data_IF_858388491902
#
_entry.id   IF_858388491902
#
_cell.length_a   1.000
_cell.length_b   1.000
_cell.length_c   1.000
_cell.angle_alpha   90.00
_cell.angle_beta   90.00
_cell.angle_gamma   90.00
#
_symmetry.space_group_name_H-M   'P 1'
#
loop_
_entity.id
_entity.type
_entity.pdbx_description
1 polymer ?
#
# COMPACT_ATOMS: atom_id res chain seq x y z
N UNK A 1 -22.48 -9.74 29.20
CA UNK A 1 -22.01 -10.68 29.24
C UNK A 1 -23.00 -11.95 28.41
N UNK A 2 -22.30 -12.91 28.11
CA UNK A 2 -22.97 -13.59 26.92
C UNK A 2 -23.87 -14.63 27.50
N UNK A 3 -25.24 -14.90 27.15
CA UNK A 3 -25.89 -15.92 27.85
C UNK A 3 -25.63 -17.05 27.92
N UNK A 4 -25.57 -17.63 29.22
CA UNK A 4 -25.21 -19.25 29.30
C UNK A 4 -25.99 -20.27 28.92
N UNK A 5 -26.42 -21.10 28.02
CA UNK A 5 -27.41 -22.15 27.70
C UNK A 5 -26.56 -23.85 28.78
N UNK A 6 -27.60 -24.69 28.67
CA UNK A 6 -27.50 -25.92 29.20
C UNK A 6 -27.90 -26.74 28.38
N UNK A 7 -26.78 -27.16 27.55
CA UNK A 7 -26.97 -28.50 26.83
C UNK A 7 -26.85 -30.03 27.66
N UNK A 8 -28.12 -30.96 27.48
CA UNK A 8 -28.61 -32.44 28.15
C UNK A 8 -29.39 -33.07 26.96
N UNK A 9 -28.43 -34.47 27.07
CA UNK A 9 -28.88 -35.67 26.52
C UNK A 9 -28.61 -36.82 26.93
N UNK A 10 -29.77 -37.73 27.36
CA UNK A 10 -29.55 -38.53 27.72
C UNK A 10 -29.96 -40.12 26.77
N UNK A 11 -28.99 -41.13 27.49
CA UNK A 11 -28.93 -42.57 26.41
C UNK A 11 -30.56 -43.24 26.25
N UNK A 12 -31.73 -42.66 27.37
CA UNK A 12 -32.97 -43.10 26.80
C UNK A 12 -33.40 -41.64 25.50
N UNK A 13 -32.83 -41.13 25.73
CA UNK A 13 -33.31 -39.90 24.61
C UNK A 13 -32.71 -40.54 23.01
N UNK A 14 -31.43 -40.75 23.05
CA UNK A 14 -30.72 -41.12 21.95
C UNK A 14 -31.69 -42.40 21.45
N UNK A 15 -31.57 -43.54 22.52
CA UNK A 15 -32.27 -44.91 22.08
C UNK A 15 -33.89 -44.87 21.45
N UNK A 16 -34.71 -44.28 22.25
CA UNK A 16 -35.76 -43.52 21.54
C UNK A 16 -36.13 -43.21 19.87
N UNK A 17 -34.44 -42.06 19.77
CA UNK A 17 -34.71 -41.46 18.43
C UNK A 17 -33.90 -42.29 17.21
N UNK A 18 -34.13 -43.75 17.90
CA UNK A 18 -32.80 -44.96 16.85
C UNK A 18 -31.64 -45.07 17.14
N UNK A 19 -30.92 -43.81 18.08
CA UNK A 19 -29.48 -43.79 18.16
C UNK A 19 -28.70 -42.68 17.52
N UNK A 20 -30.06 -41.65 16.89
CA UNK A 20 -30.00 -40.36 16.40
C UNK A 20 -30.09 -39.38 17.26
N UNK A 21 -28.99 -38.33 17.33
CA UNK A 21 -29.36 -36.96 17.51
C UNK A 21 -30.53 -36.50 17.10
N UNK A 22 -31.50 -35.57 18.18
CA UNK A 22 -33.00 -35.01 17.63
C UNK A 22 -32.52 -33.86 16.97
N UNK A 23 -33.50 -34.05 15.46
CA UNK A 23 -33.43 -33.00 14.70
C UNK A 23 -33.45 -31.52 14.87
N UNK A 24 -33.45 -30.76 15.86
CA UNK A 24 -33.39 -29.87 16.81
C UNK A 24 -32.65 -30.05 18.28
N UNK A 25 -31.62 -29.77 18.41
CA UNK A 25 -30.89 -29.58 19.54
C UNK A 25 -31.06 -28.21 20.28
N UNK A 26 -31.86 -28.75 21.08
CA UNK A 26 -32.19 -27.91 22.57
C UNK A 26 -31.60 -27.75 23.50
N UNK A 27 -31.54 -26.11 23.41
CA UNK A 27 -30.48 -25.56 24.57
C UNK A 27 -31.29 -24.83 25.11
N UNK A 28 -31.41 -24.71 26.41
CA UNK A 28 -31.75 -24.49 27.62
C UNK A 28 -31.03 -23.27 28.56
N UNK A 29 -31.58 -22.06 28.38
CA UNK A 29 -31.23 -20.91 28.66
C UNK A 29 -30.72 -21.17 30.47
N UNK A 30 -29.74 -20.67 31.50
CA UNK A 30 -29.73 -20.87 32.50
C UNK A 30 -30.03 -19.53 33.31
N UNK A 31 -30.68 -19.37 34.66
CA UNK A 31 -31.07 -18.41 35.26
C UNK A 31 -29.86 -18.23 35.85
N UNK A 32 -29.53 -16.76 36.06
CA UNK A 32 -28.93 -16.25 37.11
C UNK A 32 -29.22 -16.97 38.64
N UNK A 33 -28.79 -17.59 39.27
CA UNK A 33 -28.86 -18.06 41.05
C UNK A 33 -28.04 -17.40 41.43
N UNK A 34 -27.75 -17.26 42.75
CA UNK A 34 -26.48 -17.07 44.01
C UNK A 34 -25.91 -19.01 43.85
N UNK A 35 -24.39 -18.69 44.09
CA UNK A 35 -23.50 -19.58 44.41
C UNK A 35 -24.47 -21.15 44.66
N UNK A 36 -25.05 -21.24 45.70
CA UNK A 36 -25.36 -22.19 46.40
C UNK A 36 -26.62 -22.90 45.54
N UNK A 37 -26.86 -22.24 45.02
CA UNK A 37 -28.35 -22.73 43.71
C UNK A 37 -28.12 -22.93 42.62
N UNK A 38 -27.25 -22.42 41.92
CA UNK A 38 -26.13 -22.39 40.72
C UNK A 38 -26.32 -24.19 40.44
N UNK A 39 -25.44 -24.74 41.29
CA UNK A 39 -24.75 -26.33 41.61
C UNK A 39 -25.84 -27.33 41.27
N UNK A 40 -26.94 -26.91 42.60
CA UNK A 40 -28.33 -27.64 43.27
C UNK A 40 -29.54 -27.67 41.81
N UNK A 41 -29.71 -26.17 41.44
CA UNK A 41 -30.93 -26.17 40.67
C UNK A 41 -30.72 -26.22 38.53
N UNK A 42 -29.43 -26.31 38.54
CA UNK A 42 -29.11 -26.55 37.55
C UNK A 42 -28.62 -28.39 36.92
N UNK A 43 -28.00 -28.90 38.21
CA UNK A 43 -27.71 -29.93 38.46
C UNK A 43 -26.32 -29.93 37.37
N UNK A 44 -25.74 -28.96 38.04
CA UNK A 44 -24.06 -28.93 36.96
C UNK A 44 -23.20 -29.81 37.97
N UNK A 45 -23.54 -30.17 39.21
CA UNK A 45 -22.79 -30.83 40.12
C UNK A 45 -22.33 -32.45 39.15
N UNK A 46 -21.37 -32.86 39.46
CA UNK A 46 -20.99 -33.93 39.14
C UNK A 46 -21.45 -35.34 40.03
N UNK A 47 -21.92 -34.87 41.32
CA UNK A 47 -23.20 -35.90 42.09
C UNK A 47 -24.12 -36.47 41.53
N UNK A 48 -23.87 -37.86 42.43
CA UNK A 48 -24.92 -39.42 42.15
C UNK A 48 -26.31 -38.78 41.46
N UNK A 49 -26.16 -39.13 40.35
CA UNK A 49 -27.66 -39.21 39.80
C UNK A 49 -28.05 -40.52 39.06
N UNK A 50 -28.55 -41.60 39.71
CA UNK A 50 -28.37 -43.19 39.27
C UNK A 50 -29.34 -43.81 38.45
N UNK A 51 -29.24 -43.17 37.58
CA UNK A 51 -30.18 -44.20 36.18
C UNK A 51 -29.97 -43.81 34.54
N UNK A 52 -29.22 -42.81 34.16
CA UNK A 52 -28.60 -42.68 32.54
C UNK A 52 -27.54 -41.78 32.13
N UNK A 53 -26.79 -42.62 31.27
CA UNK A 53 -25.65 -41.76 31.27
C UNK A 53 -26.01 -40.70 30.52
N UNK A 54 -25.58 -39.06 30.73
CA UNK A 54 -26.59 -37.42 30.72
C UNK A 54 -25.00 -36.91 30.41
N UNK A 55 -25.14 -36.51 29.01
CA UNK A 55 -24.42 -35.71 28.40
C UNK A 55 -24.76 -34.21 28.92
N UNK A 56 -23.64 -33.93 29.72
CA UNK A 56 -23.71 -31.81 29.94
C UNK A 56 -23.17 -31.15 29.74
N UNK A 57 -23.29 -30.12 28.58
CA UNK A 57 -22.19 -29.12 28.33
C UNK A 57 -22.70 -27.52 28.61
N UNK A 58 -21.93 -27.24 29.62
CA UNK A 58 -21.92 -25.47 29.11
C UNK A 58 -21.76 -25.29 27.92
N UNK A 59 -22.77 -24.08 27.30
CA UNK A 59 -22.54 -23.70 25.83
C UNK A 59 -22.45 -22.35 25.89
N UNK A 60 -21.54 -21.32 25.58
CA UNK A 60 -21.81 -20.15 25.36
C UNK A 60 -21.35 -19.55 24.17
N UNK A 61 -21.58 -18.53 23.65
CA UNK A 61 -21.56 -17.70 22.25
C UNK A 61 -19.76 -17.78 22.26
N UNK A 62 -19.51 -17.51 21.26
CA UNK A 62 -18.12 -16.64 20.87
C UNK A 62 -18.37 -15.67 21.34
N UNK A 63 -16.79 -15.27 21.67
CA UNK A 63 -16.61 -13.64 22.00
C UNK A 63 -16.21 -12.86 20.96
N UNK A 64 -16.74 -11.57 20.63
CA UNK A 64 -16.90 -10.91 19.65
C UNK A 64 -15.42 -10.92 19.45
N UNK A 65 -14.55 -10.55 18.41
CA UNK A 65 -13.12 -10.45 17.94
C UNK A 65 -12.81 -8.94 18.70
N UNK A 66 -11.88 -9.00 19.34
CA UNK A 66 -11.50 -7.43 19.94
C UNK A 66 -10.62 -7.02 18.88
N UNK A 67 -10.37 -6.07 18.40
CA UNK A 67 -9.26 -5.90 17.64
C UNK A 67 -7.97 -4.95 17.78
N UNK A 68 -7.88 -4.75 19.50
CA UNK A 68 -6.73 -4.60 20.21
C UNK A 68 -7.04 -4.83 21.67
N UNK A 69 -5.62 -5.73 21.62
CA UNK A 69 -5.30 -6.41 22.69
C UNK A 69 -5.91 -7.51 24.01
N UNK A 70 -4.97 -8.07 24.51
CA UNK A 70 -5.44 -9.42 24.95
C UNK A 70 -6.13 -10.46 24.82
N UNK A 71 -6.31 -11.36 24.91
CA UNK A 71 -7.14 -12.79 24.31
C UNK A 71 -8.27 -12.72 25.36
N UNK A 72 -9.54 -12.48 24.74
CA UNK A 72 -10.76 -11.98 25.12
C UNK A 72 -11.06 -12.76 26.48
N UNK A 73 -11.74 -12.16 27.84
CA UNK A 73 -11.79 -13.05 29.10
C UNK A 73 -12.75 -14.05 28.27
N UNK A 74 -12.68 -15.54 28.96
CA UNK A 74 -13.70 -16.70 29.11
C UNK A 74 -15.09 -15.95 28.91
N UNK A 75 -16.23 -16.76 28.28
CA UNK A 75 -17.42 -15.66 27.83
C UNK A 75 -18.34 -16.31 29.52
N UNK A 76 -18.15 -16.01 30.19
CA UNK A 76 -18.63 -16.68 31.66
C UNK A 76 -18.09 -15.83 32.58
N UNK A 77 -18.94 -15.37 33.75
CA UNK A 77 -18.82 -14.47 35.08
C UNK A 77 -17.37 -15.27 35.82
N UNK A 78 -16.87 -14.62 36.35
CA UNK A 78 -15.43 -14.95 37.56
C UNK A 78 -15.94 -16.09 38.37
N UNK A 79 -17.65 -15.95 38.84
CA UNK A 79 -17.70 -16.80 40.23
C UNK A 79 -18.31 -18.05 39.07
N UNK A 80 -18.74 -18.25 37.80
CA UNK A 80 -19.36 -19.25 37.25
C UNK A 80 -17.78 -20.21 37.15
N UNK A 81 -16.81 -18.94 36.20
CA UNK A 81 -15.14 -20.04 36.20
C UNK A 81 -14.83 -20.82 37.09
N UNK A 82 -14.77 -19.77 38.42
CA UNK A 82 -14.59 -20.50 39.60
C UNK A 82 -15.32 -22.38 39.60
N UNK A 83 -16.75 -22.00 40.14
CA UNK A 83 -17.67 -23.19 39.77
C UNK A 83 -17.32 -24.35 38.79
N UNK A 84 -16.99 -23.86 37.62
CA UNK A 84 -16.59 -24.72 36.20
C UNK A 84 -15.65 -25.45 36.66
N UNK A 85 -14.48 -24.01 37.26
CA UNK A 85 -12.99 -25.10 37.82
C UNK A 85 -12.76 -26.07 38.76
N UNK A 86 -13.51 -26.08 40.19
CA UNK A 86 -13.92 -26.73 41.09
C UNK A 86 -14.42 -28.08 40.65
N UNK A 87 -15.83 -27.79 39.93
CA UNK A 87 -16.10 -29.29 39.04
C UNK A 87 -15.08 -29.69 37.79
N UNK A 88 -14.00 -29.23 37.67
CA UNK A 88 -13.16 -29.44 36.79
C UNK A 88 -13.50 -29.90 35.40
N UNK A 89 -14.42 -29.30 34.79
CA UNK A 89 -14.36 -29.23 33.30
C UNK A 89 -13.73 -28.16 32.59
N UNK A 90 -13.47 -27.04 33.66
CA UNK A 90 -12.17 -26.52 32.77
C UNK A 90 -10.57 -26.90 33.35
N UNK A 91 -9.74 -27.52 32.85
CA UNK A 91 -8.09 -27.60 33.10
C UNK A 91 -7.43 -26.10 33.19
N UNK A 92 -6.14 -25.91 33.82
CA UNK A 92 -5.35 -25.03 33.71
C UNK A 92 -4.81 -24.75 31.96
N UNK A 93 -4.97 -26.42 31.51
CA UNK A 93 -4.06 -26.41 30.21
C UNK A 93 -5.38 -25.97 29.51
N UNK A 94 -6.63 -25.71 29.84
CA UNK A 94 -7.71 -24.92 28.50
C UNK A 94 -7.51 -23.67 28.78
N UNK A 95 -6.84 -23.50 30.02
CA UNK A 95 -6.77 -21.62 30.28
C UNK A 95 -5.79 -20.99 29.00
N UNK A 96 -4.72 -22.02 29.25
CA UNK A 96 -3.21 -22.09 28.41
C UNK A 96 -3.75 -21.86 27.16
N UNK A 97 -4.83 -22.85 26.32
CA UNK A 97 -5.34 -22.97 24.98
C UNK A 97 -6.09 -21.68 24.82
N UNK A 98 -7.08 -20.82 25.45
CA UNK A 98 -7.81 -19.79 25.46
C UNK A 98 -6.79 -18.69 25.34
N UNK A 99 -5.56 -18.28 26.01
CA UNK A 99 -5.12 -17.50 25.57
C UNK A 99 -3.97 -17.26 24.33
N UNK A 100 -3.79 -18.69 23.70
CA UNK A 100 -3.36 -18.79 22.41
C UNK A 100 -4.09 -18.66 21.27
N UNK A 101 -3.80 -17.38 20.34
CA UNK A 101 -4.57 -17.39 19.16
C UNK A 101 -4.14 -18.25 17.89
N UNK A 102 -3.42 -19.21 17.97
CA UNK A 102 -2.85 -19.92 16.74
C UNK A 102 -3.88 -21.17 16.98
N UNK A 103 -4.48 -21.33 17.79
CA UNK A 103 -5.58 -22.84 18.47
C UNK A 103 -4.57 -23.78 18.88
N UNK A 104 -5.39 -24.43 18.74
CA UNK A 104 -4.79 -25.93 19.05
C UNK A 104 -5.39 -27.13 19.75
N UNK A 105 -5.44 -27.76 19.63
CA UNK A 105 -6.01 -29.66 21.01
C UNK A 105 -5.03 -30.05 21.26
N UNK A 106 -6.00 -31.24 22.40
CA UNK A 106 -5.27 -31.59 23.29
C UNK A 106 -5.90 -32.91 23.22
N UNK A 107 -5.50 -34.40 24.12
CA UNK A 107 -5.93 -35.56 24.79
C UNK A 107 -4.74 -35.60 26.07
N UNK A 108 -5.74 -35.32 27.06
CA UNK A 108 -5.11 -36.03 28.33
C UNK A 108 -5.95 -37.01 29.06
N UNK A 109 -4.82 -37.64 30.20
CA UNK A 109 -5.93 -39.00 30.99
C UNK A 109 -4.62 -38.51 32.28
N UNK A 110 -6.11 -38.27 33.10
CA UNK A 110 -4.98 -38.51 34.54
C UNK A 110 -6.25 -38.98 35.40
N UNK A 111 -5.77 -40.07 36.00
CA UNK A 111 -6.69 -41.16 37.39
C UNK A 111 -7.61 -41.33 36.48
N UNK A 112 -7.92 -42.33 35.69
CA UNK A 112 -9.00 -42.43 34.85
C UNK A 112 -9.82 -41.88 34.36
N UNK A 113 -9.54 -40.68 34.57
CA UNK A 113 -10.66 -39.00 33.73
C UNK A 113 -9.65 -38.66 32.58
N UNK A 114 -10.60 -38.89 31.31
CA UNK A 114 -10.18 -38.96 30.25
C UNK A 114 -10.84 -37.12 29.40
N UNK A 115 -9.69 -36.26 28.99
CA UNK A 115 -10.15 -35.35 28.99
C UNK A 115 -9.85 -34.65 27.88
N UNK A 116 -10.54 -34.05 27.07
CA UNK A 116 -10.31 -33.25 25.50
C UNK A 116 -10.64 -32.06 25.29
N UNK A 117 -9.66 -31.24 24.63
CA UNK A 117 -9.77 -30.06 24.59
C UNK A 117 -9.10 -29.09 23.21
N UNK A 118 -10.08 -28.81 22.37
CA UNK A 118 -9.30 -27.91 21.51
C UNK A 118 -9.95 -26.63 21.51
N UNK A 119 -9.35 -25.45 20.19
CA UNK A 119 -9.75 -24.04 20.42
C UNK A 119 -9.67 -24.44 18.92
N UNK A 120 -10.10 -23.65 17.84
CA UNK A 120 -9.74 -23.19 17.03
C UNK A 120 -9.04 -22.19 16.22
N UNK A 121 -8.21 -21.71 15.44
CA UNK A 121 -7.45 -20.64 15.58
C UNK A 121 -8.40 -19.33 15.13
N UNK A 122 -7.92 -17.84 16.20
CA UNK A 122 -8.54 -17.09 15.96
C UNK A 122 -7.94 -15.68 15.63
N UNK A 123 -8.63 -16.19 13.97
CA UNK A 123 -8.33 -15.46 12.85
C UNK A 123 -9.13 -14.72 11.94
N UNK A 124 -10.16 -14.26 12.42
CA UNK A 124 -11.65 -13.39 12.30
C UNK A 124 -12.72 -14.89 11.07
N UNK A 125 -12.49 -16.43 11.01
CA UNK A 125 -13.39 -16.73 10.72
C UNK A 125 -14.31 -17.63 11.75
N UNK A 126 -14.48 -18.34 11.67
CA UNK A 126 -15.19 -19.77 12.31
C UNK A 126 -14.38 -20.01 13.60
N UNK A 127 -15.13 -19.93 14.70
CA UNK A 127 -14.43 -20.15 15.51
C UNK A 127 -15.29 -20.88 16.77
N UNK A 128 -14.69 -22.15 17.26
CA UNK A 128 -15.06 -22.65 18.17
C UNK A 128 -14.28 -23.77 19.65
N UNK A 129 -14.81 -23.30 20.83
CA UNK A 129 -13.40 -23.96 21.75
C UNK A 129 -14.23 -25.07 22.48
N UNK A 130 -13.36 -26.27 22.93
CA UNK A 130 -14.27 -27.38 23.89
C UNK A 130 -13.67 -27.47 24.47
N UNK A 131 -13.65 -27.98 26.18
CA UNK A 131 -13.49 -28.83 26.99
C UNK A 131 -14.30 -29.95 27.24
N UNK A 132 -13.91 -30.91 27.35
CA UNK A 132 -14.82 -32.27 26.86
C UNK A 132 -14.07 -33.25 28.18
N UNK A 133 -14.60 -33.27 29.26
CA UNK A 133 -13.82 -34.29 30.47
C UNK A 133 -15.59 -35.06 30.65
N UNK A 134 -14.57 -36.44 30.44
CA UNK A 134 -15.15 -37.81 31.04
C UNK A 134 -14.96 -38.48 31.62
N UNK A 135 -15.33 -39.28 32.66
CA UNK A 135 -15.48 -39.47 33.51
C UNK A 135 -15.64 -41.03 33.75
N UNK A 136 -15.79 -41.90 34.92
CA UNK A 136 -16.61 -43.48 34.80
C UNK A 136 -18.43 -42.99 34.36
N UNK A 137 -18.68 -41.95 35.29
CA UNK A 137 -20.02 -41.90 35.79
C UNK A 137 -21.08 -40.53 34.87
N UNK A 138 -19.82 -40.47 33.77
CA UNK A 138 -20.55 -38.83 33.32
C UNK A 138 -19.65 -38.19 32.19
N UNK A 139 -19.85 -37.84 31.10
CA UNK A 139 -19.46 -37.17 30.05
C UNK A 139 -19.84 -35.61 29.88
N UNK A 140 -19.17 -34.27 30.16
CA UNK A 140 -19.57 -33.11 30.14
C UNK A 140 -18.16 -32.09 29.88
N UNK A 141 -18.63 -30.54 30.39
CA UNK A 141 -17.47 -29.89 30.12
C UNK A 141 -17.95 -28.32 29.19
N UNK A 142 -17.56 -27.49 29.08
CA UNK A 142 -17.72 -26.25 27.88
C UNK A 142 -17.47 -26.50 26.59
N UNK A 143 -18.22 -25.56 25.96
CA UNK A 143 -18.53 -25.43 24.73
C UNK A 143 -18.84 -23.97 24.66
N UNK A 144 -17.83 -23.23 23.45
CA UNK A 144 -18.19 -22.02 23.31
C UNK A 144 -18.06 -22.35 21.69
N UNK A 145 -18.98 -21.76 20.88
CA UNK A 145 -19.12 -21.57 19.71
C UNK A 145 -19.96 -20.81 18.69
N UNK A 146 -19.34 -19.96 17.56
CA UNK A 146 -20.38 -19.26 17.00
C UNK A 146 -21.89 -19.68 15.98
N UNK A 147 -21.94 -19.24 15.17
CA UNK A 147 -23.42 -20.08 14.47
C UNK A 147 -23.21 -21.02 13.47
N UNK A 148 -21.89 -21.04 13.46
CA UNK A 148 -20.85 -22.36 12.06
C UNK A 148 -21.09 -23.62 12.44
N UNK A 149 -20.21 -23.60 14.19
CA UNK A 149 -19.85 -24.81 14.62
C UNK A 149 -21.00 -24.92 15.90
N UNK A 150 -22.57 -24.04 15.80
CA UNK A 150 -23.28 -24.44 16.98
C UNK A 150 -23.96 -25.80 16.89
N UNK A 151 -24.09 -26.17 18.49
CA UNK A 151 -24.64 -27.87 18.27
C UNK A 151 -25.27 -28.67 17.25
N UNK A 152 -26.91 -27.65 16.86
CA UNK A 152 -27.13 -27.54 15.93
C UNK A 152 -26.70 -27.91 14.66
N UNK A 153 -25.41 -26.85 13.71
CA UNK A 153 -25.08 -27.62 12.79
C UNK A 153 -24.55 -28.67 12.89
N UNK A 154 -23.64 -28.87 13.88
CA UNK A 154 -22.72 -30.16 14.27
C UNK A 154 -23.43 -31.30 14.41
N UNK A 155 -24.64 -31.84 14.88
CA UNK A 155 -24.85 -32.77 16.32
C UNK A 155 -26.85 -33.27 15.14
N UNK A 156 -27.11 -31.71 14.65
CA UNK A 156 -28.88 -32.46 14.31
C UNK A 156 -28.80 -33.49 13.42
N UNK A 157 -29.66 -34.51 13.68
CA UNK A 157 -30.23 -35.64 12.78
C UNK A 157 -28.86 -36.41 12.90
N UNK A 158 -27.79 -36.44 13.31
CA UNK A 158 -26.61 -37.27 13.20
C UNK A 158 -26.65 -38.92 13.91
N UNK A 159 -26.46 -39.62 13.49
CA UNK A 159 -26.59 -40.88 14.02
C UNK A 159 -24.92 -40.94 14.98
N UNK A 160 -25.72 -41.23 16.08
CA UNK A 160 -24.50 -42.00 17.36
C UNK A 160 -23.64 -43.29 17.38
N UNK A 161 -22.76 -43.06 17.33
CA UNK A 161 -21.61 -44.25 16.86
C UNK A 161 -21.35 -45.19 17.86
N UNK A 162 -21.42 -44.78 18.97
CA UNK A 162 -20.82 -45.63 20.18
C UNK A 162 -22.35 -46.32 20.80
N UNK A 163 -22.62 -47.85 20.29
CA UNK A 163 -23.76 -48.28 20.61
C UNK A 163 -23.52 -49.22 21.59
N UNK A 164 -21.78 -49.61 22.24
CA UNK A 164 -21.61 -50.85 22.75
C UNK A 164 -22.50 -51.16 24.18
N UNK A 165 -23.02 -52.24 24.66
CA UNK A 165 -24.20 -51.92 25.69
C UNK A 165 -23.32 -52.17 27.21
N UNK A 166 -21.88 -52.50 27.54
CA UNK A 166 -20.99 -52.40 29.04
C UNK A 166 -20.08 -50.81 28.82
N UNK A 167 -19.77 -50.71 27.77
CA UNK A 167 -19.03 -49.74 27.69
C UNK A 167 -19.55 -48.26 27.72
N UNK A 168 -19.29 -46.89 28.75
CA UNK A 168 -19.83 -46.05 28.90
C UNK A 168 -19.58 -45.19 27.91
N UNK A 169 -20.72 -44.44 27.57
CA UNK A 169 -21.07 -43.32 26.39
C UNK A 169 -19.95 -42.43 26.42
N UNK A 170 -19.39 -41.64 24.94
CA UNK A 170 -18.45 -41.03 24.98
C UNK A 170 -19.27 -39.38 24.25
N UNK A 171 -18.44 -38.89 23.99
CA UNK A 171 -18.86 -37.52 23.02
C UNK A 171 -18.06 -37.15 22.15
N UNK A 172 -17.33 -37.82 21.39
CA UNK A 172 -16.01 -37.97 20.45
C UNK A 172 -16.58 -37.68 19.23
N UNK A 173 -18.03 -37.69 19.03
CA UNK A 173 -18.55 -37.31 17.58
C UNK A 173 -19.09 -35.95 17.43
N UNK A 174 -19.05 -35.14 18.48
CA UNK A 174 -18.50 -33.58 18.78
C UNK A 174 -17.28 -33.16 17.84
N UNK A 175 -15.96 -33.58 18.87
CA UNK A 175 -14.89 -32.61 18.40
C UNK A 175 -14.34 -33.38 17.05
N UNK A 176 -14.93 -34.87 16.35
CA UNK A 176 -15.13 -34.99 14.86
C UNK A 176 -15.79 -34.51 14.16
N UNK A 177 -16.92 -33.71 14.33
CA UNK A 177 -17.70 -33.24 13.06
C UNK A 177 -16.91 -31.53 13.20
N UNK A 178 -16.28 -31.50 14.58
CA UNK A 178 -15.53 -30.32 14.34
C UNK A 178 -14.53 -29.95 12.92
N UNK A 179 -13.71 -31.09 13.52
CA UNK A 179 -12.86 -31.43 12.24
C UNK A 179 -13.17 -31.19 10.59
N UNK A 180 -14.32 -32.19 10.57
CA UNK A 180 -14.85 -32.63 8.97
C UNK A 180 -15.25 -31.08 8.34
N UNK A 181 -16.23 -30.49 9.37
CA UNK A 181 -17.02 -29.09 8.95
C UNK A 181 -15.54 -28.21 8.91
N UNK A 182 -14.63 -28.18 9.73
CA UNK A 182 -13.45 -26.89 9.77
C UNK A 182 -11.98 -27.57 8.42
N UNK A 183 -11.96 -28.83 7.98
CA UNK A 183 -11.16 -29.29 7.00
C UNK A 183 -12.20 -28.55 5.69
N UNK A 184 -12.90 -29.13 5.46
CA UNK A 184 -14.17 -28.66 4.47
C UNK A 184 -14.14 -26.91 4.15
N UNK A 185 -14.22 -26.46 5.57
CA UNK A 185 -14.02 -24.15 5.31
C UNK A 185 -12.92 -24.43 4.45
N UNK A 186 -11.76 -24.63 5.17
CA UNK A 186 -10.27 -24.35 4.83
C UNK A 186 -9.69 -24.67 3.64
N UNK A 187 -10.45 -26.62 2.81
CA UNK A 187 -10.81 -26.53 2.02
C UNK A 187 -11.06 -25.74 0.96
N UNK A 188 -12.23 -24.93 1.02
CA UNK A 188 -13.05 -24.22 0.34
C UNK A 188 -12.34 -23.02 0.49
N UNK A 189 -11.85 -22.19 0.94
CA UNK A 189 -10.77 -21.14 1.02
C UNK A 189 -9.70 -21.21 0.33
N UNK A 190 -8.86 -22.28 0.26
CA UNK A 190 -7.51 -22.84 -0.06
C UNK A 190 -7.98 -22.76 -1.66
N UNK A 191 -9.21 -23.26 -2.58
CA UNK A 191 -9.27 -23.43 -3.54
C UNK A 191 -9.73 -22.48 -4.12
N UNK A 192 -10.24 -20.98 -3.02
CA UNK A 192 -10.59 -20.04 -3.56
C UNK A 192 -9.28 -18.67 -4.20
N UNK A 193 -8.10 -19.12 -2.88
CA UNK A 193 -7.34 -18.34 -2.85
C UNK A 193 -6.13 -18.86 -3.83
N UNK A 194 -6.07 -20.38 -4.17
CA UNK A 194 -5.36 -21.08 -5.32
C UNK A 194 -5.84 -20.01 -6.92
N UNK A 195 -7.79 -20.10 -6.56
CA UNK A 195 -7.88 -19.59 -8.34
C UNK A 195 -7.79 -18.07 -8.06
N UNK A 196 -7.29 -17.38 -7.08
CA UNK A 196 -7.68 -15.90 -7.27
C UNK A 196 -6.08 -15.61 -8.14
N UNK A 197 -5.00 -16.59 -7.09
CA UNK A 197 -3.31 -16.68 -7.22
C UNK A 197 -3.22 -17.19 -8.84
N UNK A 198 -3.84 -18.02 -9.39
CA UNK A 198 -3.67 -18.64 -10.74
C UNK A 198 -4.27 -17.15 -11.79
N UNK A 199 -5.67 -16.69 -11.42
CA UNK A 199 -5.62 -15.37 -12.34
C UNK A 199 -4.98 -14.17 -12.16
N UNK A 200 -4.38 -14.01 -11.55
CA UNK A 200 -3.31 -13.08 -11.46
C UNK A 200 -1.89 -13.51 -11.60
N UNK A 201 -1.44 -14.53 -11.95
CA UNK A 201 -0.42 -15.39 -12.47
C UNK A 201 -0.75 -14.74 -14.22
N UNK A 202 -2.03 -15.62 -14.39
CA UNK A 202 -2.12 -15.54 -15.77
C UNK A 202 -2.20 -14.18 -16.39
N UNK A 203 -2.48 -13.02 -15.28
CA UNK A 203 -2.89 -11.71 -15.76
C UNK A 203 -1.38 -11.06 -15.92
N UNK A 204 -0.40 -11.19 -15.01
CA UNK A 204 1.23 -10.65 -15.11
C UNK A 204 1.71 -11.72 -16.33
N UNK A 205 1.47 -12.68 -16.35
CA UNK A 205 1.87 -13.30 -17.65
C UNK A 205 1.92 -12.41 -19.30
N UNK A 206 0.36 -12.02 -19.38
CA UNK A 206 -0.06 -11.21 -20.47
C UNK A 206 0.68 -9.75 -20.48
N UNK A 207 1.62 -8.87 -19.14
CA UNK A 207 1.73 -7.66 -19.28
C UNK A 207 0.68 -7.18 -18.68
N UNK A 208 -0.31 -7.47 -18.43
CA UNK A 208 -1.29 -6.30 -17.27
C UNK A 208 -1.01 -6.42 -15.91
N UNK A 209 0.16 -5.44 -15.30
CA UNK A 209 0.56 -5.30 -14.52
C UNK A 209 0.01 -3.47 -13.74
N UNK A 210 -0.36 -3.78 -12.52
CA UNK A 210 -0.87 -2.49 -11.68
C UNK A 210 0.02 -2.04 -10.83
N UNK A 211 0.79 -0.53 -11.14
CA UNK A 211 1.90 -0.49 -10.44
C UNK A 211 1.43 0.81 -9.16
N UNK A 212 0.36 1.16 -9.99
CA UNK A 212 -0.33 2.60 -9.01
C UNK A 212 -0.89 2.37 -7.91
N UNK A 213 -0.05 3.32 -6.72
CA UNK A 213 -0.41 2.60 -5.70
C UNK A 213 0.27 1.58 -4.87
N UNK A 214 0.78 1.04 -5.35
CA UNK A 214 1.28 -0.75 -5.11
C UNK A 214 0.11 -1.46 -4.94
N UNK A 215 -0.74 -1.50 -6.16
CA UNK A 215 -1.57 -2.67 -6.64
C UNK A 215 -1.44 -3.87 -5.69
N UNK A 216 -0.71 -4.35 -7.24
CA UNK A 216 -0.05 -5.92 -7.11
C UNK A 216 0.41 -6.32 -6.02
N UNK A 217 1.30 -5.36 -5.81
CA UNK A 217 2.23 -5.52 -4.14
C UNK A 217 1.07 -5.91 -2.71
N UNK A 218 -0.14 -4.97 -2.69
CA UNK A 218 -0.98 -4.98 -1.97
C UNK A 218 -1.53 -6.50 -2.66
N UNK A 219 -1.85 -6.44 -3.66
CA UNK A 219 -2.25 -7.89 -3.60
C UNK A 219 -1.83 -8.96 -3.38
N UNK A 220 -0.79 -8.87 -3.60
CA UNK A 220 0.24 -10.07 -3.06
C UNK A 220 0.83 -10.47 -1.58
N UNK A 221 0.67 -8.97 -1.28
CA UNK A 221 0.53 -9.20 0.26
C UNK A 221 -1.01 -9.70 0.91
N UNK A 222 -1.91 -9.55 0.56
CA UNK A 222 -2.85 -10.10 0.90
C UNK A 222 -3.37 -11.19 0.72
N UNK A 223 -2.70 -11.72 -0.47
CA UNK A 223 -2.42 -13.53 -0.37
C UNK A 223 -1.77 -14.10 0.45
N UNK A 224 -0.50 -13.53 0.83
CA UNK A 224 0.42 -14.16 1.57
C UNK A 224 0.18 -13.63 2.94
N UNK A 225 -1.42 -13.10 3.70
CA UNK A 225 -1.87 -12.86 4.87
C UNK A 225 -2.68 -14.40 4.82
N UNK A 226 -3.60 -14.19 3.66
CA UNK A 226 -4.15 -15.42 3.95
C UNK A 226 -4.13 -16.49 3.40
N UNK A 227 -2.63 -16.25 3.23
CA UNK A 227 -1.83 -18.36 3.31
C UNK A 227 -1.35 -18.85 4.31
N UNK A 228 -0.97 -17.43 5.17
CA UNK A 228 -0.43 -17.69 6.69
C UNK A 228 -1.87 -17.83 7.39
N UNK A 229 -2.74 -17.58 7.19
CA UNK A 229 -3.67 -17.33 8.05
C UNK A 229 -4.42 -19.17 7.68
N UNK A 230 -4.42 -19.73 6.46
CA UNK A 230 -5.15 -21.04 6.00
C UNK A 230 -4.07 -22.42 6.34
N UNK A 231 -2.65 -21.96 6.63
CA UNK A 231 -1.72 -22.31 6.94
C UNK A 231 -1.43 -22.88 8.37
N UNK A 232 -2.09 -21.76 8.95
CA UNK A 232 -2.68 -22.08 10.68
C UNK A 232 -3.55 -22.92 10.85
N UNK A 233 -4.88 -22.90 10.11
CA UNK A 233 -5.65 -23.89 10.15
C UNK A 233 -5.69 -25.01 9.96
N UNK A 234 -5.05 -25.73 8.74
CA UNK A 234 -3.88 -26.73 8.79
C UNK A 234 -3.52 -27.88 9.65
N UNK A 235 -2.45 -26.87 10.30
CA UNK A 235 -2.08 -27.43 10.89
C UNK A 235 -2.40 -27.28 12.55
N UNK A 236 -3.71 -26.77 12.75
CA UNK A 236 -4.80 -27.06 13.76
C UNK A 236 -5.60 -28.62 12.97
N UNK A 237 -6.29 -28.55 12.22
CA UNK A 237 -6.75 -29.64 11.65
C UNK A 237 -5.74 -31.01 11.80
N UNK A 238 -4.72 -31.51 11.72
CA UNK A 238 -3.53 -32.40 11.61
C UNK A 238 -3.27 -32.24 12.79
N UNK A 239 -3.04 -31.48 14.14
CA UNK A 239 -3.20 -31.62 15.79
C UNK A 239 -3.98 -32.02 16.24
N UNK A 240 -5.37 -31.54 15.44
CA UNK A 240 -6.98 -32.26 15.71
C UNK A 240 -6.99 -33.76 15.76
N UNK A 241 -6.61 -33.80 14.15
CA UNK A 241 -6.76 -35.37 14.10
C UNK A 241 -5.79 -36.43 15.08
N UNK A 242 -4.78 -35.96 15.29
CA UNK A 242 -3.72 -36.52 15.60
C UNK A 242 -3.90 -37.01 16.98
N UNK A 243 -4.92 -35.80 17.84
CA UNK A 243 -5.13 -35.76 19.25
C UNK A 243 -6.30 -36.74 19.28
N UNK A 244 -7.28 -36.52 18.23
CA UNK A 244 -8.71 -37.76 18.53
C UNK A 244 -8.08 -38.96 17.91
N UNK A 245 -6.95 -39.33 17.29
CA UNK A 245 -6.68 -41.03 17.32
C UNK A 245 -6.29 -41.12 18.70
N UNK A 246 -5.50 -40.52 19.47
CA UNK A 246 -4.71 -40.57 21.05
C UNK A 246 -6.03 -40.59 21.71
N UNK A 247 -6.84 -39.81 21.79
CA UNK A 247 -8.38 -40.10 22.47
C UNK A 247 -8.88 -41.30 22.28
N UNK A 248 -9.32 -41.53 21.04
CA UNK A 248 -9.70 -43.05 20.84
C UNK A 248 -9.02 -44.09 21.46
N UNK A 249 -7.51 -43.92 21.20
CA UNK A 249 -6.73 -45.26 22.21
C UNK A 249 -6.85 -45.30 23.60
N UNK A 250 -6.50 -44.04 23.91
CA UNK A 250 -7.04 -43.62 25.54
C UNK A 250 -8.13 -44.22 25.99
N UNK A 251 -9.43 -43.84 25.34
CA UNK A 251 -10.62 -44.61 25.26
C UNK A 251 -10.80 -45.89 25.73
N UNK A 252 -10.37 -46.67 24.77
CA UNK A 252 -10.20 -48.26 24.46
C UNK A 252 -9.10 -48.52 25.74
N UNK A 253 -7.97 -47.92 25.72
CA UNK A 253 -7.38 -48.41 26.85
C UNK A 253 -7.68 -48.30 28.41
N UNK A 254 -8.61 -47.45 28.52
CA UNK A 254 -9.34 -47.38 30.28
C UNK A 254 -10.78 -48.33 30.19
N UNK A 255 -10.67 -48.54 29.07
CA UNK A 255 -12.27 -49.66 29.41
C UNK A 255 -12.09 -50.60 28.59
N UNK A 256 -10.96 -51.00 28.54
CA UNK A 256 -10.47 -52.76 27.34
C UNK A 256 -10.95 -54.32 27.91
N UNK A 257 -11.18 -53.91 29.27
CA UNK A 257 -11.84 -55.16 30.27
C UNK A 257 -13.30 -55.12 30.01
N UNK A 258 -13.83 -54.16 29.62
CA UNK A 258 -15.81 -54.14 29.05
C UNK A 258 -15.69 -54.15 27.56
N UNK A 259 -15.21 -54.19 27.04
CA UNK A 259 -15.19 -54.27 25.05
C UNK A 259 -15.54 -56.07 25.37
N UNK A 260 -16.27 -56.68 26.04
CA UNK A 260 -16.74 -58.05 25.53
C UNK A 260 -18.01 -57.82 24.09
N UNK A 261 -16.99 -58.09 22.61
CA UNK A 261 -18.21 -58.14 21.68
C UNK A 261 -17.50 -57.57 20.81
N UNK A 262 -16.42 -57.10 20.68
CA UNK A 262 -15.77 -56.49 19.30
C UNK A 262 -15.72 -55.13 19.95
N UNK A 263 -14.89 -54.41 19.07
CA UNK A 263 -14.45 -53.21 18.74
C UNK A 263 -14.74 -52.26 17.55
N UNK A 264 -15.26 -52.67 17.27
CA UNK A 264 -15.63 -51.43 16.22
C UNK A 264 -16.15 -50.24 15.69
N UNK A 265 -17.03 -49.69 17.25
CA UNK A 265 -16.70 -48.75 17.35
C UNK A 265 -15.80 -47.55 16.97
N UNK A 266 -14.46 -48.24 17.74
CA UNK A 266 -13.11 -47.38 17.88
C UNK A 266 -12.17 -47.74 16.41
N UNK A 267 -12.72 -48.95 15.69
CA UNK A 267 -11.98 -49.14 13.88
C UNK A 267 -12.67 -48.12 13.66
N UNK A 268 -13.99 -48.13 13.38
CA UNK A 268 -14.46 -47.30 12.85
C UNK A 268 -14.57 -45.79 12.87
N UNK A 269 -14.69 -45.31 13.75
CA UNK A 269 -14.07 -43.89 14.42
C UNK A 269 -12.52 -42.88 13.93
N UNK A 270 -11.79 -44.48 14.12
CA UNK A 270 -10.21 -43.89 13.85
C UNK A 270 -10.22 -44.24 12.31
N UNK A 271 -10.77 -45.28 11.72
CA UNK A 271 -10.86 -44.92 10.23
C UNK A 271 -11.63 -43.71 9.39
N UNK A 272 -12.31 -42.86 10.23
CA UNK A 272 -13.43 -41.61 9.70
C UNK A 272 -12.30 -40.90 10.15
N UNK A 273 -11.65 -40.62 11.41
CA UNK A 273 -10.72 -39.96 11.83
C UNK A 273 -9.05 -39.91 10.43
N UNK A 274 -8.76 -40.98 10.05
CA UNK A 274 -7.83 -41.08 9.34
C UNK A 274 -8.21 -40.76 7.83
N UNK A 275 -9.53 -40.79 7.47
CA UNK A 275 -10.06 -40.62 6.18
C UNK A 275 -9.94 -38.95 6.40
N UNK A 276 -10.63 -38.16 7.06
CA UNK A 276 -10.46 -36.65 7.30
C UNK A 276 -8.78 -35.90 7.33
N UNK A 277 -7.69 -36.55 8.14
CA UNK A 277 -6.78 -36.45 8.26
C UNK A 277 -6.37 -36.62 6.91
N UNK A 278 -6.19 -37.54 5.86
CA UNK A 278 -5.90 -37.50 4.24
C UNK A 278 -6.54 -36.22 3.92
N UNK A 279 -7.67 -36.17 3.71
CA UNK A 279 -7.92 -34.87 3.10
C UNK A 279 -7.28 -32.92 3.60
N UNK A 280 -7.27 -33.33 4.99
CA UNK A 280 -6.22 -32.01 5.79
C UNK A 280 -5.18 -32.30 4.77
N UNK A 281 -4.41 -33.16 4.62
CA UNK A 281 -2.66 -33.44 4.40
C UNK A 281 -3.25 -33.21 3.15
N UNK A 282 -3.94 -33.26 2.02
CA UNK A 282 -4.07 -32.78 0.58
C UNK A 282 -4.07 -31.44 0.91
N UNK A 283 -4.82 -30.45 1.96
CA UNK A 283 -5.17 -28.94 1.67
C UNK A 283 -3.89 -28.55 2.70
N UNK A 284 -3.05 -29.68 3.32
CA UNK A 284 -1.47 -28.93 3.67
C UNK A 284 -0.20 -29.00 2.72
N UNK A 285 -0.70 -29.84 1.78
CA UNK A 285 -0.08 -30.01 0.14
C UNK A 285 0.23 -28.58 -0.26
N UNK A 286 -1.32 -28.49 -0.58
CA UNK A 286 -1.99 -27.33 -1.67
C UNK A 286 -1.69 -26.05 -1.22
N UNK A 287 -1.37 -25.82 0.17
CA UNK A 287 -1.04 -24.53 0.80
C UNK A 287 0.59 -24.77 0.67
N UNK A 288 1.21 -25.65 0.34
CA UNK A 288 3.03 -25.48 0.89
C UNK A 288 3.57 -25.03 -0.69
N UNK A 289 2.54 -24.87 -1.83
CA UNK A 289 3.29 -24.61 -3.23
C UNK A 289 2.95 -22.69 -3.01
N UNK A 290 2.08 -22.52 -2.25
CA UNK A 290 1.75 -21.02 -2.68
C UNK A 290 2.18 -19.85 -2.38
N UNK A 291 3.35 -19.99 -1.35
CA UNK A 291 4.56 -19.21 -1.06
C UNK A 291 5.32 -19.61 -2.32
N UNK A 292 5.70 -19.86 -2.99
CA UNK A 292 6.91 -20.48 -4.19
C UNK A 292 5.81 -19.39 -5.06
N UNK A 293 4.35 -19.91 -5.28
CA UNK A 293 4.12 -19.19 -6.88
C UNK A 293 3.59 -17.33 -6.43
N UNK A 294 3.48 -16.82 -5.15
CA UNK A 294 3.30 -15.33 -4.64
C UNK A 294 4.80 -15.05 -4.80
N UNK A 295 6.29 -15.73 -4.33
CA UNK A 295 7.56 -15.32 -4.46
C UNK A 295 7.72 -15.12 -6.20
N UNK A 296 7.48 -16.14 -7.04
CA UNK A 296 7.32 -15.95 -8.49
C UNK A 296 7.26 -14.76 -9.26
N UNK A 297 5.28 -14.66 -8.92
CA UNK A 297 4.62 -13.31 -9.38
C UNK A 297 5.56 -12.26 -8.82
N UNK A 298 5.50 -11.83 -7.57
CA UNK A 298 6.68 -10.76 -6.85
C UNK A 298 7.90 -10.64 -8.16
N UNK A 299 8.97 -11.67 -8.05
CA UNK A 299 9.54 -11.70 -9.44
C UNK A 299 9.37 -11.31 -10.73
N UNK A 300 8.10 -11.70 -11.10
CA UNK A 300 7.96 -11.23 -12.49
C UNK A 300 7.36 -9.63 -12.65
N UNK A 301 6.99 -9.23 -11.78
CA UNK A 301 6.41 -7.44 -11.46
C UNK A 301 7.96 -6.99 -11.22
N UNK A 302 8.50 -7.17 -10.51
CA UNK A 302 10.15 -6.79 -10.22
C UNK A 302 11.17 -6.49 -11.61
N UNK A 303 11.10 -8.00 -12.60
CA UNK A 303 11.96 -7.76 -13.77
C UNK A 303 10.52 -6.72 -14.66
N UNK A 304 9.26 -6.83 -14.64
CA UNK A 304 8.53 -5.73 -15.40
C UNK A 304 9.26 -4.31 -15.13
N UNK A 305 9.30 -3.98 -14.08
CA UNK A 305 9.35 -2.62 -13.12
C UNK A 305 11.06 -1.98 -14.43
N UNK A 306 11.85 -3.18 -13.70
CA UNK A 306 13.46 -2.75 -13.97
C UNK A 306 13.43 -2.74 -16.19
N UNK A 307 12.79 -3.74 -16.73
CA UNK A 307 12.67 -3.34 -18.03
C UNK A 307 11.99 -2.19 -18.66
N UNK A 308 10.76 -1.65 -17.64
CA UNK A 308 10.25 -0.43 -18.10
C UNK A 308 10.99 1.05 -17.56
N UNK A 309 11.54 0.90 -16.52
CA UNK A 309 13.03 1.95 -15.72
C UNK A 309 14.53 2.01 -17.36
N UNK A 310 14.55 0.74 -17.97
CA UNK A 310 15.49 0.81 -18.90
C UNK A 310 15.16 0.92 -20.18
N UNK A 311 14.12 0.84 -20.73
CA UNK A 311 13.19 1.48 -21.92
C UNK A 311 13.11 3.51 -21.53
N UNK A 312 12.57 3.35 -20.41
CA UNK A 312 12.49 5.10 -20.32
C UNK A 312 14.18 5.74 -19.99
N UNK A 313 14.90 5.00 -19.50
CA UNK A 313 16.24 5.42 -19.57
C UNK A 313 17.07 5.60 -20.82
N UNK A 314 16.54 5.16 -21.43
CA UNK A 314 16.81 4.85 -23.01
C UNK A 314 16.35 6.32 -23.68
N UNK A 315 14.67 6.10 -23.62
CA UNK A 315 14.63 7.20 -24.15
C UNK A 315 14.80 8.60 -23.73
N UNK A 316 14.97 9.16 -22.41
CA UNK A 316 15.50 9.61 -21.72
C UNK A 316 16.85 10.59 -22.23
N UNK A 317 17.61 9.47 -23.11
CA UNK A 317 18.77 9.76 -23.59
C UNK A 317 18.75 10.18 -24.32
N UNK A 318 17.83 9.67 -25.47
CA UNK A 318 17.80 9.84 -27.07
C UNK A 318 17.30 11.45 -26.94
N UNK A 319 16.14 11.79 -25.84
CA UNK A 319 15.70 13.16 -25.53
C UNK A 319 17.16 14.23 -25.32
N UNK A 320 17.65 14.01 -24.38
CA UNK A 320 18.77 14.45 -24.39
C UNK A 320 19.63 14.46 -25.59
N UNK A 321 19.89 13.94 -25.93
CA UNK A 321 20.62 13.67 -27.57
C UNK A 321 20.55 14.94 -28.20
N UNK A 322 18.90 14.80 -28.39
CA UNK A 322 18.75 15.54 -29.21
C UNK A 322 18.52 17.30 -28.60
N UNK A 323 18.07 16.84 -27.52
CA UNK A 323 18.30 18.57 -27.05
C UNK A 323 19.48 18.86 -26.69
N UNK A 324 20.69 18.50 -26.77
CA UNK A 324 22.00 18.71 -26.86
C UNK A 324 22.42 19.15 -28.51
N UNK A 325 22.16 18.31 -29.21
CA UNK A 325 21.77 18.87 -30.77
C UNK A 325 21.30 19.97 -31.03
N UNK A 326 20.02 20.06 -30.59
CA UNK A 326 19.62 21.76 -31.18
C UNK A 326 20.23 22.50 -29.81
N UNK A 327 21.14 22.45 -28.78
CA UNK A 327 21.69 23.46 -28.36
C UNK A 327 22.29 23.78 -28.75
N UNK A 328 23.87 22.86 -29.51
CA UNK A 328 24.69 22.95 -30.24
C UNK A 328 24.38 24.03 -31.08
N UNK A 329 23.08 23.78 -32.41
CA UNK A 329 22.53 24.24 -33.53
C UNK A 329 22.34 26.00 -33.04
N UNK A 330 21.84 26.08 -32.06
CA UNK A 330 21.69 27.79 -31.31
C UNK A 330 22.57 28.05 -30.66
N UNK A 331 23.84 27.55 -30.37
CA UNK A 331 24.72 28.10 -30.27
C UNK A 331 25.80 28.50 -31.58
N UNK A 332 25.22 27.48 -32.37
CA UNK A 332 26.39 27.90 -33.89
C UNK A 332 25.41 28.86 -34.65
N UNK A 333 24.22 29.12 -34.40
CA UNK A 333 23.28 30.19 -34.69
C UNK A 333 23.72 31.55 -34.24
N UNK A 334 23.81 31.81 -33.37
CA UNK A 334 24.17 32.81 -32.27
C UNK A 334 25.45 33.02 -32.90
N UNK A 335 26.40 32.45 -32.68
CA UNK A 335 27.39 33.13 -33.16
C UNK A 335 27.68 33.52 -34.72
N UNK A 336 26.65 33.20 -35.68
CA UNK A 336 26.37 33.56 -36.95
C UNK A 336 26.09 35.29 -36.92
N UNK A 337 25.07 34.78 -35.92
CA UNK A 337 23.93 36.35 -35.64
C UNK A 337 24.93 37.43 -35.22
N UNK A 338 25.71 37.18 -34.62
CA UNK A 338 26.66 37.78 -33.82
C UNK A 338 27.54 38.38 -34.81
N UNK A 339 27.76 37.49 -35.52
CA UNK A 339 28.91 38.03 -36.76
C UNK A 339 28.07 38.96 -37.60
N UNK A 340 27.37 38.62 -38.00
CA UNK A 340 25.92 39.23 -38.65
C UNK A 340 25.82 40.71 -38.49
N UNK A 341 25.64 40.93 -36.93
CA UNK A 341 25.70 41.93 -36.47
C UNK A 341 26.37 42.74 -36.23
N UNK A 342 27.62 42.01 -36.29
CA UNK A 342 29.11 42.94 -36.04
C UNK A 342 29.64 43.38 -37.23
N UNK A 343 29.02 42.75 -38.95
CA UNK A 343 28.85 43.51 -39.96
C UNK A 343 28.20 44.83 -40.05
N UNK A 344 27.00 44.28 -39.74
CA UNK A 344 25.94 45.31 -40.32
C UNK A 344 26.99 46.70 -39.15
N UNK A 345 26.95 46.97 -38.21
CA UNK A 345 27.50 47.66 -37.15
C UNK A 345 28.64 48.37 -38.01
N UNK A 346 29.56 47.31 -38.56
CA UNK A 346 30.88 48.05 -39.36
C UNK A 346 30.30 49.37 -40.50
N UNK A 347 29.47 48.13 -41.18
CA UNK A 347 28.80 48.83 -42.37
C UNK A 347 28.01 50.11 -41.63
N UNK A 348 27.43 50.20 -40.99
CA UNK A 348 26.49 51.64 -40.38
C UNK A 348 27.66 52.71 -39.47
N UNK A 349 28.58 52.19 -39.20
CA UNK A 349 29.78 53.24 -39.01
C UNK A 349 30.52 53.71 -40.31
N UNK A 350 30.92 52.88 -41.26
CA UNK A 350 31.03 53.41 -42.46
C UNK A 350 30.39 54.51 -43.18
N UNK A 351 28.78 54.52 -43.05
CA UNK A 351 27.87 55.15 -43.41
C UNK A 351 28.03 56.24 -43.11
N UNK A 352 27.65 56.13 -41.81
CA UNK A 352 28.13 57.46 -40.63
C UNK A 352 29.30 58.11 -41.14
N UNK A 353 30.54 57.82 -41.37
CA UNK A 353 31.51 58.25 -41.75
C UNK A 353 31.19 59.26 -42.96
N UNK A 354 30.57 58.54 -44.00
CA UNK A 354 30.14 59.08 -45.38
C UNK A 354 29.26 60.17 -44.98
N UNK A 355 28.51 60.25 -44.24
CA UNK A 355 26.89 60.80 -43.72
C UNK A 355 28.24 62.65 -42.96
N UNK A 356 29.25 62.30 -42.51
CA UNK A 356 29.88 63.02 -41.89
C UNK A 356 30.79 64.04 -42.67
N UNK A 357 30.89 63.39 -44.01
CA UNK A 357 32.19 64.21 -45.37
C UNK A 357 31.01 65.10 -46.03
N UNK A 358 29.82 64.10 -46.30
CA UNK A 358 28.82 65.04 -47.34
C UNK A 358 28.54 66.46 -45.64
N UNK A 359 27.77 66.45 -45.00
CA UNK A 359 27.53 66.99 -43.50
C UNK A 359 28.96 68.54 -44.03
N UNK A 360 30.30 67.60 -43.77
CA UNK A 360 31.42 68.85 -43.72
C UNK A 360 31.24 69.71 -45.37
N UNK A 361 30.70 68.79 -46.25
CA UNK A 361 30.85 69.42 -47.64
C UNK A 361 30.01 70.59 -47.52
N UNK A 362 28.96 70.25 -46.98
CA UNK A 362 27.30 71.20 -47.53
C UNK A 362 27.55 72.13 -46.11
N UNK A 363 28.46 72.45 -45.13
CA UNK A 363 29.04 73.06 -44.24
C UNK A 363 30.09 74.06 -45.21
N UNK A 364 30.44 73.86 -45.92
CA UNK A 364 31.23 74.57 -46.62
C UNK A 364 31.07 75.44 -47.34
N UNK A 365 29.84 75.07 -48.47
CA UNK A 365 29.26 75.28 -49.91
C UNK A 365 28.24 76.30 -49.73
N UNK A 366 27.30 75.96 -48.07
CA UNK A 366 26.32 76.69 -47.66
C UNK A 366 26.42 78.09 -47.43
N UNK A 367 27.27 78.65 -46.71
CA UNK A 367 27.56 79.96 -46.42
C UNK A 367 27.51 80.52 -47.72
N UNK A 368 28.34 80.01 -48.88
CA UNK A 368 29.18 80.93 -49.96
C UNK A 368 27.93 81.45 -50.76
N UNK A 369 27.14 80.27 -50.61
CA UNK A 369 25.71 80.45 -51.87
C UNK A 369 25.09 81.31 -51.37
N UNK A 370 24.98 81.03 -49.54
CA UNK A 370 23.92 82.16 -48.87
C UNK A 370 24.17 83.73 -49.72
N UNK A 371 25.58 84.37 -49.51
CA UNK A 371 26.47 84.99 -49.49
C UNK A 371 26.23 85.76 -50.70
N UNK A 372 26.76 84.58 -51.83
CA UNK A 372 26.24 84.91 -53.57
C UNK A 372 24.86 85.42 -53.72
N UNK A 373 23.69 84.57 -53.13
CA UNK A 373 22.60 85.20 -53.81
C UNK A 373 22.12 86.60 -53.00
N UNK A 374 22.78 87.00 -51.85
CA UNK A 374 22.00 88.31 -50.89
C UNK A 374 22.82 88.97 -52.15
N UNK A 375 24.59 88.99 -52.38
CA UNK A 375 24.64 90.41 -53.22
C UNK A 375 24.28 90.07 -54.61
N UNK A 376 23.72 88.68 -55.42
CA UNK A 376 23.15 89.33 -56.44
C UNK A 376 21.54 89.86 -56.49
N UNK A 377 20.76 90.20 -54.85
CA UNK A 377 20.07 90.15 -54.88
C UNK A 377 19.92 91.97 -55.32
N UNK A 378 21.13 92.51 -54.97
CA UNK A 378 21.76 94.00 -54.42
C UNK A 378 22.03 94.73 -55.66
N UNK A 379 21.81 94.30 -56.98
CA UNK A 379 23.05 95.01 -58.10
C UNK A 379 24.18 95.36 -57.58
N UNK A 380 24.77 94.39 -57.28
CA UNK A 380 26.09 94.81 -56.59
C UNK A 380 27.13 94.69 -57.79
N UNK A 381 26.89 93.71 -58.84
CA UNK A 381 27.71 93.37 -59.85
C UNK A 381 27.18 93.95 -61.30
N UNK A 382 27.34 95.10 -61.27
CA UNK A 382 27.02 95.34 -62.85
C UNK A 382 28.24 95.57 -63.95
N UNK A 383 27.60 94.97 -64.70
CA UNK A 383 28.42 94.50 -66.04
C UNK A 383 28.27 95.08 -67.13
N UNK A 384 28.01 96.72 -67.18
CA UNK A 384 27.69 97.23 -68.04
C UNK A 384 28.44 98.48 -67.73
N UNK A 385 29.57 98.80 -68.99
CA UNK A 385 30.93 99.95 -68.63
C UNK A 385 30.60 100.89 -69.78
N UNK A 386 30.49 102.22 -69.37
CA UNK A 386 30.90 103.44 -69.84
C UNK A 386 32.44 103.08 -70.38
N UNK A 387 32.36 103.90 -71.82
CA UNK A 387 34.17 103.80 -72.03
C UNK A 387 35.41 104.36 -70.70
N UNK A 388 36.03 103.87 -70.21
CA UNK A 388 37.11 104.02 -69.19
C UNK A 388 37.19 103.46 -68.24
N UNK A 389 35.88 103.02 -67.40
CA UNK A 389 35.54 102.27 -66.45
C UNK A 389 36.33 100.95 -66.12
N UNK A 390 36.95 100.49 -64.85
CA UNK A 390 37.20 98.89 -64.98
C UNK A 390 36.34 97.53 -65.47
N UNK A 391 36.67 96.49 -66.15
CA UNK A 391 35.06 95.61 -66.45
C UNK A 391 35.07 94.74 -65.14
N UNK A 392 35.52 94.74 -64.07
CA UNK A 392 35.58 94.52 -62.85
C UNK A 392 35.14 95.47 -62.27
N UNK A 393 33.99 94.79 -61.39
CA UNK A 393 33.16 95.80 -60.11
C UNK A 393 34.52 96.20 -58.90
N UNK A 394 35.20 96.70 -58.67
CA UNK A 394 36.09 97.15 -57.56
C UNK A 394 35.83 96.42 -56.25
N UNK A 395 34.63 96.24 -56.40
CA UNK A 395 33.87 95.60 -54.85
C UNK A 395 33.61 93.80 -54.93
N UNK A 396 34.34 93.36 -55.94
CA UNK A 396 34.36 91.98 -55.50
C UNK A 396 35.14 91.43 -54.54
N UNK A 397 36.43 91.84 -54.27
CA UNK A 397 36.45 92.08 -52.77
C UNK A 397 35.76 91.62 -51.56
N UNK A 398 34.78 92.59 -51.28
CA UNK A 398 33.80 92.43 -50.77
C UNK A 398 33.50 91.17 -50.35
N UNK A 399 33.23 90.45 -51.32
CA UNK A 399 32.57 89.10 -51.84
C UNK A 399 33.30 88.31 -50.76
N UNK A 400 34.83 88.40 -51.09
CA UNK A 400 36.07 87.70 -50.60
C UNK A 400 35.87 87.82 -48.71
N UNK A 401 35.66 89.37 -48.79
CA UNK A 401 35.81 89.91 -46.95
C UNK A 401 34.71 89.55 -46.24
N UNK A 402 33.55 89.04 -46.83
CA UNK A 402 32.20 89.14 -45.76
C UNK A 402 32.20 87.12 -46.13
N UNK A 403 32.87 86.97 -46.91
CA UNK A 403 32.38 84.52 -46.95
C UNK A 403 33.40 84.11 -46.35
N UNK A 404 34.79 84.45 -46.13
CA UNK A 404 36.05 83.90 -45.62
C UNK A 404 35.23 83.81 -44.06
N UNK A 405 35.32 84.87 -43.55
CA UNK A 405 34.53 85.41 -42.21
C UNK A 405 33.45 84.40 -40.98
N UNK A 406 32.42 84.68 -42.23
CA UNK A 406 31.36 83.51 -42.08
C UNK A 406 31.47 82.27 -42.32
N UNK A 407 32.35 81.86 -43.21
CA UNK A 407 32.42 80.20 -43.00
C UNK A 407 33.92 80.25 -41.96
N UNK A 408 34.49 80.51 -41.66
CA UNK A 408 34.97 80.44 -40.50
C UNK A 408 33.91 80.27 -39.24
N UNK A 409 32.89 81.44 -39.15
CA UNK A 409 32.05 81.26 -37.74
C UNK A 409 31.39 80.41 -37.78
N UNK A 410 30.76 79.65 -38.60
CA UNK A 410 30.38 78.46 -39.01
C UNK A 410 31.07 76.72 -38.65
N UNK A 411 32.38 77.02 -39.25
CA UNK A 411 33.47 76.08 -38.50
C UNK A 411 33.31 75.96 -37.06
N UNK A 412 33.50 77.08 -36.84
CA UNK A 412 34.35 77.26 -35.08
C UNK A 412 33.07 77.13 -34.24
N UNK A 413 31.40 77.61 -34.70
CA UNK A 413 30.92 76.57 -33.98
C UNK A 413 30.39 75.51 -33.95
N UNK A 414 31.00 74.77 -35.37
CA UNK A 414 30.19 73.24 -35.39
C UNK A 414 31.49 72.77 -34.85
N UNK A 415 32.48 73.27 -35.09
CA UNK A 415 33.85 72.66 -33.93
C UNK A 415 33.45 72.39 -32.09
N UNK A 416 33.11 73.64 -31.77
CA UNK A 416 33.25 73.66 -30.72
C UNK A 416 31.73 73.22 -30.41
N UNK A 417 30.49 73.05 -30.90
CA UNK A 417 29.25 71.77 -30.60
C UNK A 417 29.73 70.42 -30.46
N UNK A 418 30.77 70.51 -31.73
CA UNK A 418 30.72 68.81 -31.44
C UNK A 418 32.09 68.49 -30.35
N UNK A 419 33.33 69.15 -29.70
CA UNK A 419 33.71 68.96 -29.20
C UNK A 419 32.92 69.15 -27.36
N UNK A 420 31.97 69.69 -27.66
CA UNK A 420 31.32 70.16 -26.19
C UNK A 420 30.29 68.65 -26.02
N UNK A 421 29.31 68.68 -27.46
CA UNK A 421 28.42 67.04 -27.52
C UNK A 421 29.57 66.02 -26.98
N UNK A 422 30.59 65.57 -27.35
CA UNK A 422 31.20 64.48 -27.85
C UNK A 422 32.09 64.05 -26.10
N UNK A 423 32.09 65.00 -25.08
CA UNK A 423 32.34 64.83 -23.58
C UNK A 423 31.17 64.57 -22.99
N UNK A 424 30.10 65.48 -23.43
CA UNK A 424 28.86 64.97 -22.85
C UNK A 424 28.00 62.99 -23.08
N UNK A 425 28.90 62.76 -24.21
CA UNK A 425 28.77 61.25 -24.65
C UNK A 425 29.33 60.68 -23.91
N UNK A 426 30.87 60.31 -23.76
CA UNK A 426 31.85 59.93 -23.31
C UNK A 426 31.69 59.74 -21.11
N UNK A 427 30.92 61.19 -20.89
CA UNK A 427 30.90 61.00 -19.34
C UNK A 427 29.52 59.74 -18.80
N UNK A 428 28.38 60.56 -19.83
CA UNK A 428 27.31 59.15 -19.86
C UNK A 428 27.74 57.72 -20.02
N UNK A 429 28.53 57.44 -21.19
CA UNK A 429 28.97 56.36 -21.51
C UNK A 429 29.82 54.81 -20.14
N UNK A 430 30.75 55.96 -19.53
CA UNK A 430 31.81 55.49 -18.53
C UNK A 430 30.91 55.55 -17.68
N UNK A 431 30.08 56.35 -16.97
CA UNK A 431 29.14 56.40 -15.99
C UNK A 431 27.72 54.87 -16.09
N UNK A 432 27.58 54.62 -17.30
CA UNK A 432 26.38 53.61 -17.95
C UNK A 432 27.93 52.17 -17.52
N UNK A 433 29.11 52.24 -17.73
CA UNK A 433 29.97 51.37 -18.29
C UNK A 433 29.88 50.77 -16.41
N UNK A 434 30.77 51.69 -15.33
CA UNK A 434 30.70 51.46 -14.11
C UNK A 434 29.34 50.65 -13.10
N UNK A 435 27.79 51.74 -13.40
CA UNK A 435 26.76 51.10 -13.23
C UNK A 435 26.32 49.33 -13.54
N UNK A 436 26.53 49.14 -14.50
CA UNK A 436 26.49 47.89 -15.25
C UNK A 436 27.63 46.88 -14.60
N UNK A 437 28.62 47.14 -14.75
CA UNK A 437 29.86 46.45 -13.62
C UNK A 437 29.66 46.57 -12.28
N UNK A 438 29.10 47.13 -11.30
CA UNK A 438 28.21 46.92 -10.00
C UNK A 438 27.36 46.02 -10.24
N UNK A 439 26.42 46.26 -10.73
CA UNK A 439 25.12 45.61 -10.84
C UNK A 439 25.60 43.85 -11.21
N UNK A 440 26.55 43.61 -11.96
CA UNK A 440 27.20 42.09 -12.43
C UNK A 440 27.67 42.01 -11.34
N UNK A 441 28.60 42.53 -10.41
CA UNK A 441 29.45 42.10 -9.02
C UNK A 441 28.47 41.83 -8.21
N UNK A 442 27.05 42.47 -8.26
CA UNK A 442 26.08 42.07 -7.05
C UNK A 442 25.64 40.90 -7.39
N UNK A 443 24.99 40.65 -8.75
CA UNK A 443 24.51 39.25 -8.65
C UNK A 443 25.34 38.18 -8.96
N UNK A 444 26.75 38.18 -9.11
CA UNK A 444 28.16 37.11 -9.14
C UNK A 444 27.25 36.98 -7.27
N UNK A 445 27.87 37.92 -6.76
CA UNK A 445 28.23 37.76 -5.05
C UNK A 445 26.72 37.16 -5.04
N UNK A 446 25.53 36.99 -5.13
CA UNK A 446 24.15 36.71 -4.39
C UNK A 446 24.37 35.05 -5.14
N UNK A 447 24.69 35.11 -6.44
CA UNK A 447 24.89 33.36 -7.16
C UNK A 447 25.64 32.84 -6.15
N UNK A 448 26.79 33.37 -5.79
CA UNK A 448 28.20 32.31 -4.80
C UNK A 448 27.50 32.72 -3.32
N UNK A 449 26.52 33.05 -3.51
CA UNK A 449 25.81 32.87 -1.67
C UNK A 449 24.97 31.99 -1.41
N UNK A 450 23.93 31.63 -2.43
CA UNK A 450 22.83 30.71 -2.46
C UNK A 450 23.48 28.60 -2.82
N UNK A 451 24.78 28.94 -2.94
CA UNK A 451 25.53 27.64 -3.45
C UNK A 451 25.98 26.77 -2.04
N UNK A 452 26.02 28.00 -0.90
CA UNK A 452 26.76 27.22 0.36
C UNK A 452 25.18 26.56 1.41
#
# INVERSE_FOLDING_TARGET
>A
MTPLRKFTISDSELGHNNWRFPPQIKERPLRDLDDDEFLVNHKIDRSYDDSTVRFKLLVADAPAARKNADAPPLPMGKEVRDIVKKERWISDEYEHLWKRDGGGSAALTSHNTLTFMLQTPRDGGSFCSLSLVRDVFQCGGFYCSDETFSLNALLADVPYENKHPKVPRDFAILPFNILVQHVDETLRQVQTLSRDITATEIRLADGDISLEENGDYKLLNRFNIEHLRLQRRSNFETELGSNLKKYFEEYYRIWTTLWEGGTSYIEDMQEKVDQQMRYAEQVRVDLEIIPRRIKNQSKTITNFIIQRDNRLNIEIAQSSRKIAEESRRDNLLNIELAKATAQVAEETRQDSAAMKTIAVLTLTFLPGTAIASFFSMNDAFTFNPAPGDPIASPNLWIFFAVTVPVTVAVYGLWVWWHKFSQERYKVRHEQGLKDVEKELKLRVRSATTMTW
#
